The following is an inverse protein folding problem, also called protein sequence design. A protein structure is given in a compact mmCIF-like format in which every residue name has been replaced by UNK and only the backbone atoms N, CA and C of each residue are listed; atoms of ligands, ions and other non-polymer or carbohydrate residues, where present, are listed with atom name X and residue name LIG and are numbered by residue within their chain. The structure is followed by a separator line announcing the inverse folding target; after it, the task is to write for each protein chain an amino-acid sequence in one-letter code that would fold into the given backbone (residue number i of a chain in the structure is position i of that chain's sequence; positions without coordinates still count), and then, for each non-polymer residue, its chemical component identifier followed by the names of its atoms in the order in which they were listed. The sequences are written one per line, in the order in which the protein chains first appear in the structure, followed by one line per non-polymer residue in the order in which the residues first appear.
data_IF_143548913555
#
_entry.id   IF_143548913555
#
_cell.length_a   1.000
_cell.length_b   1.000
_cell.length_c   1.000
_cell.angle_alpha   90.00
_cell.angle_beta   90.00
_cell.angle_gamma   90.00
#
_symmetry.space_group_name_H-M   'P 1'
#
loop_
_entity.id
_entity.type
_entity.pdbx_description
1 polymer ?
#
# COMPACT_ATOMS: atom_id res chain seq x y z
N UNK A 1 -114.78 -13.51 19.77
CA UNK A 1 -114.23 -13.12 20.58
C UNK A 1 -113.41 -12.75 20.89
N UNK A 2 -112.83 -12.20 20.21
CA UNK A 2 -111.62 -10.91 20.68
C UNK A 2 -110.64 -10.68 21.65
N UNK A 3 -109.17 -10.67 21.33
CA UNK A 3 -107.98 -10.48 21.80
C UNK A 3 -108.64 -9.32 23.12
N UNK A 4 -107.95 -9.38 24.60
CA UNK A 4 -107.71 -8.58 25.63
C UNK A 4 -109.07 -8.96 26.23
N UNK A 5 -108.43 -9.83 26.63
CA UNK A 5 -108.51 -11.34 28.40
C UNK A 5 -107.81 -11.99 28.42
N UNK A 6 -106.93 -12.22 28.97
CA UNK A 6 -106.02 -11.61 30.32
C UNK A 6 -104.87 -12.27 30.80
N UNK A 7 -103.90 -11.99 30.45
CA UNK A 7 -102.73 -11.57 30.55
C UNK A 7 -102.42 -11.55 31.98
N UNK A 8 -102.74 -12.83 32.76
CA UNK A 8 -102.13 -13.70 34.27
C UNK A 8 -102.22 -15.11 34.32
N UNK A 9 -101.14 -15.39 33.76
CA UNK A 9 -100.68 -16.32 34.63
C UNK A 9 -99.54 -17.01 33.97
N UNK A 10 -98.71 -16.53 34.24
CA UNK A 10 -97.30 -17.22 34.76
C UNK A 10 -96.66 -17.47 33.16
N UNK A 11 -95.75 -17.28 32.51
CA UNK A 11 -94.73 -17.35 32.04
C UNK A 11 -93.63 -18.76 32.52
N UNK A 12 -93.08 -19.46 32.54
CA UNK A 12 -91.96 -20.06 33.08
C UNK A 12 -91.43 -21.12 32.19
N UNK A 13 -90.80 -20.78 31.33
CA UNK A 13 -89.92 -21.11 30.34
C UNK A 13 -88.35 -21.49 31.28
N UNK A 14 -88.09 -22.72 31.61
CA UNK A 14 -86.66 -22.89 32.25
C UNK A 14 -85.74 -23.32 31.41
N UNK A 15 -85.03 -22.13 30.63
CA UNK A 15 -84.05 -22.39 29.56
C UNK A 15 -82.48 -22.98 30.23
N UNK A 16 -82.06 -23.94 30.83
CA UNK A 16 -80.99 -24.36 31.12
C UNK A 16 -79.99 -23.08 30.69
N UNK A 17 -79.14 -22.36 31.56
CA UNK A 17 -78.02 -21.69 31.53
C UNK A 17 -76.76 -22.21 31.57
N UNK A 18 -76.28 -21.92 30.15
CA UNK A 18 -74.44 -21.84 30.19
C UNK A 18 -73.78 -20.96 30.60
N UNK A 19 -72.90 -21.33 31.87
CA UNK A 19 -72.28 -20.34 32.52
C UNK A 19 -71.20 -19.97 32.09
N UNK A 20 -71.16 -18.60 31.81
CA UNK A 20 -70.12 -17.69 31.15
C UNK A 20 -69.16 -17.99 31.80
N UNK A 21 -67.94 -18.42 31.99
CA UNK A 21 -66.82 -17.63 32.97
C UNK A 21 -66.42 -16.19 32.29
N UNK A 22 -66.09 -15.36 33.28
CA UNK A 22 -66.15 -14.01 32.93
C UNK A 22 -65.06 -13.42 33.15
N UNK A 23 -64.20 -13.12 32.52
CA UNK A 23 -62.97 -12.44 32.90
C UNK A 23 -62.43 -12.11 34.02
N UNK A 24 -63.66 -11.00 34.72
CA UNK A 24 -63.83 -10.53 35.98
C UNK A 24 -63.49 -11.34 37.20
N UNK A 25 -64.01 -12.94 37.17
CA UNK A 25 -64.29 -13.75 38.59
C UNK A 25 -62.48 -14.43 38.02
N UNK A 26 -62.02 -14.60 36.76
CA UNK A 26 -60.32 -15.09 36.69
C UNK A 26 -59.59 -14.01 37.65
N UNK A 27 -60.06 -12.77 37.23
CA UNK A 27 -59.07 -11.77 38.36
C UNK A 27 -59.05 -11.74 39.65
N UNK A 28 -60.46 -11.95 40.04
CA UNK A 28 -60.66 -12.25 41.92
C UNK A 28 -60.12 -13.67 42.10
N UNK A 29 -60.32 -14.93 41.15
CA UNK A 29 -59.85 -15.67 41.39
C UNK A 29 -58.14 -15.80 41.98
N UNK A 30 -57.41 -14.82 40.80
CA UNK A 30 -56.24 -14.98 41.37
C UNK A 30 -55.40 -13.80 42.18
N UNK A 31 -56.40 -13.10 42.88
CA UNK A 31 -56.06 -12.18 44.31
C UNK A 31 -55.89 -13.04 45.39
N UNK A 32 -57.19 -14.40 45.21
CA UNK A 32 -57.05 -14.95 46.79
C UNK A 32 -56.02 -16.07 46.51
N UNK A 33 -55.03 -16.03 45.78
CA UNK A 33 -53.90 -17.28 45.68
C UNK A 33 -53.27 -17.11 47.24
N UNK A 34 -53.27 -18.15 48.02
CA UNK A 34 -52.58 -17.90 48.73
C UNK A 34 -51.11 -19.09 48.62
N UNK A 35 -50.12 -18.19 48.90
CA UNK A 35 -48.76 -19.18 48.71
C UNK A 35 -48.38 -20.45 49.61
N UNK A 36 -48.73 -20.44 50.41
CA UNK A 36 -48.60 -21.69 51.76
C UNK A 36 -49.70 -22.62 51.59
N UNK A 37 -50.74 -22.74 50.26
CA UNK A 37 -51.39 -24.03 50.11
C UNK A 37 -52.06 -24.39 48.45
N UNK A 38 -50.64 -24.73 47.54
CA UNK A 38 -51.07 -24.95 46.25
C UNK A 38 -52.19 -25.90 46.31
N UNK A 39 -52.82 -26.27 47.39
CA UNK A 39 -53.87 -27.71 46.91
C UNK A 39 -55.16 -27.37 46.60
N UNK A 40 -55.55 -25.79 46.69
CA UNK A 40 -56.87 -25.28 47.22
C UNK A 40 -57.68 -24.20 46.11
N UNK A 41 -56.51 -23.88 45.27
CA UNK A 41 -56.48 -22.84 43.94
C UNK A 41 -57.12 -23.30 42.75
N UNK A 42 -58.59 -22.37 42.40
CA UNK A 42 -59.37 -22.88 41.72
C UNK A 42 -58.88 -22.81 40.62
N UNK A 43 -59.88 -24.32 39.36
CA UNK A 43 -59.62 -24.87 38.56
C UNK A 43 -59.12 -23.78 37.19
N UNK A 44 -59.59 -22.47 37.04
CA UNK A 44 -59.31 -22.02 36.07
C UNK A 44 -57.97 -21.52 36.09
N UNK A 45 -57.39 -21.42 36.98
CA UNK A 45 -55.91 -20.50 37.42
C UNK A 45 -54.72 -22.12 37.33
N UNK A 46 -55.39 -23.36 37.86
CA UNK A 46 -53.90 -24.35 37.72
C UNK A 46 -54.31 -24.58 35.96
N UNK A 47 -55.38 -24.37 35.21
CA UNK A 47 -55.04 -24.20 33.99
C UNK A 47 -54.20 -24.08 33.23
N UNK A 48 -54.32 -22.19 33.49
CA UNK A 48 -53.43 -21.28 32.70
C UNK A 48 -52.05 -21.70 33.66
N UNK A 49 -51.46 -21.76 34.51
CA UNK A 49 -50.50 -22.34 34.77
C UNK A 49 -50.33 -23.34 34.23
N UNK A 50 -50.66 -24.16 34.14
CA UNK A 50 -50.29 -25.51 33.73
C UNK A 50 -50.24 -24.94 31.67
N UNK A 51 -50.60 -24.16 30.99
CA UNK A 51 -50.34 -24.22 29.53
C UNK A 51 -49.06 -22.94 29.78
N UNK A 52 -49.42 -21.95 30.62
CA UNK A 52 -48.09 -21.02 30.64
C UNK A 52 -46.49 -21.96 30.81
N UNK A 53 -46.95 -23.14 31.59
CA UNK A 53 -45.88 -24.09 32.25
C UNK A 53 -44.99 -24.75 30.70
N UNK A 54 -45.97 -24.98 30.00
CA UNK A 54 -46.36 -25.96 28.75
C UNK A 54 -45.49 -24.76 27.84
N UNK A 55 -46.20 -23.57 27.85
CA UNK A 55 -45.60 -22.66 26.38
C UNK A 55 -44.11 -22.46 26.78
N UNK A 56 -43.74 -21.89 28.12
CA UNK A 56 -42.59 -21.98 28.80
C UNK A 56 -41.32 -23.29 28.17
N UNK A 57 -41.48 -24.27 28.66
CA UNK A 57 -40.84 -25.57 28.23
C UNK A 57 -40.71 -25.64 26.91
N UNK A 58 -41.44 -25.44 26.16
CA UNK A 58 -41.34 -25.20 24.65
C UNK A 58 -41.09 -23.97 24.19
N UNK A 59 -40.77 -23.36 23.94
CA UNK A 59 -40.36 -21.93 24.34
C UNK A 59 -38.65 -22.10 24.14
N UNK A 60 -38.45 -22.42 25.68
CA UNK A 60 -36.84 -22.75 26.01
C UNK A 60 -36.68 -24.07 25.04
N UNK A 61 -36.88 -24.89 24.78
CA UNK A 61 -36.75 -26.39 23.91
C UNK A 61 -36.71 -25.64 22.26
N UNK A 62 -37.13 -24.99 22.31
CA UNK A 62 -37.18 -24.34 20.78
C UNK A 62 -35.53 -23.55 20.80
N UNK A 63 -35.89 -22.16 21.65
CA UNK A 63 -34.60 -21.81 21.80
C UNK A 63 -33.16 -22.28 22.26
N UNK A 64 -32.87 -23.49 23.13
CA UNK A 64 -31.83 -23.64 23.30
C UNK A 64 -31.66 -24.99 22.52
N UNK A 65 -32.31 -25.25 21.48
CA UNK A 65 -32.04 -26.89 21.35
C UNK A 65 -32.51 -26.73 19.57
N UNK A 66 -33.14 -26.35 19.05
CA UNK A 66 -33.83 -25.84 17.70
C UNK A 66 -33.08 -24.70 16.88
N UNK A 67 -33.11 -23.90 17.98
CA UNK A 67 -32.26 -22.67 17.25
C UNK A 67 -30.78 -22.45 16.70
N UNK A 68 -30.38 -23.01 17.81
CA UNK A 68 -28.65 -23.18 17.99
C UNK A 68 -28.58 -24.18 16.38
N UNK A 69 -28.97 -25.29 16.39
CA UNK A 69 -28.89 -26.31 15.14
C UNK A 69 -28.99 -25.75 14.14
N UNK A 70 -30.02 -24.47 13.77
CA UNK A 70 -30.35 -24.12 12.66
C UNK A 70 -29.11 -23.28 12.25
N UNK A 71 -29.17 -22.37 13.57
CA UNK A 71 -28.54 -21.31 12.82
C UNK A 71 -26.86 -21.73 12.68
N UNK A 72 -26.48 -23.52 12.99
CA UNK A 72 -24.86 -23.78 12.63
C UNK A 72 -25.70 -24.24 11.62
N UNK A 73 -26.12 -24.74 11.13
CA UNK A 73 -26.46 -25.25 9.72
C UNK A 73 -26.24 -23.86 8.48
N UNK A 74 -27.16 -23.06 8.76
CA UNK A 74 -26.70 -21.81 8.40
C UNK A 74 -25.61 -21.63 8.27
N UNK A 75 -24.79 -21.25 9.35
CA UNK A 75 -23.27 -21.00 9.30
C UNK A 75 -22.40 -22.28 8.29
N UNK A 76 -22.76 -23.57 8.38
CA UNK A 76 -22.05 -24.45 7.60
C UNK A 76 -21.94 -24.20 6.17
N UNK A 77 -23.63 -23.75 5.48
CA UNK A 77 -23.85 -23.31 4.29
C UNK A 77 -23.05 -22.14 3.73
N UNK A 78 -22.70 -21.08 5.00
CA UNK A 78 -22.32 -19.98 4.51
C UNK A 78 -20.67 -20.10 3.99
N UNK A 79 -20.19 -21.03 5.34
CA UNK A 79 -18.79 -21.71 5.30
C UNK A 79 -18.15 -22.23 4.00
N UNK A 80 -19.41 -23.73 3.28
CA UNK A 80 -19.55 -24.02 2.21
C UNK A 80 -19.09 -23.48 0.65
N UNK A 81 -20.19 -22.33 0.65
CA UNK A 81 -20.28 -21.10 -0.27
C UNK A 81 -19.06 -20.57 -0.48
N UNK A 82 -18.45 -19.66 0.73
CA UNK A 82 -17.28 -19.12 0.93
C UNK A 82 -15.97 -19.88 0.76
N UNK A 83 -15.89 -21.47 0.60
CA UNK A 83 -14.95 -22.26 0.50
C UNK A 83 -15.13 -22.48 -0.97
N UNK A 84 -16.17 -22.64 -1.42
CA UNK A 84 -16.48 -22.85 -2.81
C UNK A 84 -15.58 -21.61 -3.60
N UNK A 85 -16.11 -20.74 -3.11
CA UNK A 85 -15.91 -19.33 -3.89
C UNK A 85 -13.94 -19.21 -4.10
N UNK A 86 -13.43 -19.51 -2.87
CA UNK A 86 -12.50 -19.25 -2.77
C UNK A 86 -11.50 -20.65 -3.86
N UNK A 87 -12.03 -21.56 -3.65
CA UNK A 87 -11.32 -22.91 -4.59
C UNK A 87 -11.40 -22.24 -6.27
N UNK A 88 -13.03 -21.70 -6.46
CA UNK A 88 -12.76 -21.22 -7.66
C UNK A 88 -11.86 -19.95 -8.27
N UNK A 89 -12.12 -19.26 -7.71
CA UNK A 89 -11.24 -18.38 -7.89
C UNK A 89 -9.50 -18.97 -7.60
N UNK A 90 -9.28 -19.65 -6.88
CA UNK A 90 -8.07 -20.47 -7.14
C UNK A 90 -7.18 -20.76 -8.26
N UNK A 91 -8.42 -21.94 -8.59
CA UNK A 91 -7.93 -22.72 -9.54
C UNK A 91 -8.36 -21.80 -10.71
N UNK A 92 -9.30 -20.88 -10.95
CA UNK A 92 -9.02 -19.40 -12.27
C UNK A 92 -7.60 -19.12 -12.09
N UNK A 93 -7.14 -18.89 -10.93
CA UNK A 93 -5.26 -18.17 -11.49
C UNK A 93 -4.58 -19.36 -11.35
N UNK A 94 -4.79 -20.24 -11.06
CA UNK A 94 -3.80 -21.80 -11.47
C UNK A 94 -3.70 -22.19 -12.94
N UNK A 95 -4.64 -21.64 -13.42
CA UNK A 95 -5.23 -22.24 -14.74
C UNK A 95 -4.47 -21.40 -15.75
N UNK A 96 -4.21 -19.98 -15.37
CA UNK A 96 -3.75 -19.18 -16.41
C UNK A 96 -2.16 -18.81 -16.16
N UNK A 97 -1.66 -19.80 -14.58
CA UNK A 97 -0.71 -19.30 -14.38
C UNK A 97 0.62 -20.01 -15.44
N UNK A 98 0.58 -20.83 -15.70
CA UNK A 98 1.17 -21.59 -16.89
C UNK A 98 1.31 -20.17 -17.83
N UNK A 99 0.08 -19.64 -18.36
CA UNK A 99 -0.17 -18.51 -19.65
C UNK A 99 0.69 -17.12 -18.79
N UNK A 100 0.84 -16.85 -17.55
CA UNK A 100 1.41 -15.47 -17.39
C UNK A 100 3.04 -16.10 -16.63
N UNK A 101 3.34 -17.35 -16.70
CA UNK A 101 4.73 -17.94 -16.74
C UNK A 101 5.45 -17.24 -17.89
N UNK A 102 4.84 -18.04 -18.78
CA UNK A 102 4.91 -17.75 -20.55
C UNK A 102 5.61 -15.99 -20.29
N UNK A 103 4.13 -15.25 -20.32
CA UNK A 103 4.16 -13.38 -20.53
C UNK A 103 5.36 -13.25 -19.99
N UNK A 104 5.95 -13.62 -18.86
CA UNK A 104 7.14 -13.38 -17.81
C UNK A 104 7.93 -13.16 -18.52
N UNK A 105 8.40 -14.94 -18.95
CA UNK A 105 9.47 -15.25 -19.67
C UNK A 105 9.80 -14.57 -21.11
N UNK A 106 8.70 -13.85 -21.74
CA UNK A 106 8.79 -13.49 -23.02
C UNK A 106 8.89 -11.95 -22.51
N UNK A 107 8.49 -11.35 -21.47
CA UNK A 107 8.69 -9.92 -21.34
C UNK A 107 10.17 -9.82 -20.46
N UNK A 108 10.81 -10.42 -19.50
CA UNK A 108 11.99 -10.58 -19.40
C UNK A 108 12.87 -11.06 -20.43
N UNK A 109 13.02 -11.59 -21.55
CA UNK A 109 13.85 -11.87 -22.62
C UNK A 109 13.49 -10.57 -23.47
N UNK A 110 12.15 -9.95 -23.86
CA UNK A 110 12.04 -8.27 -24.39
C UNK A 110 13.19 -7.48 -23.95
N UNK A 111 12.84 -7.21 -22.69
CA UNK A 111 13.28 -6.53 -21.29
C UNK A 111 14.82 -6.60 -21.59
N UNK A 112 15.37 -7.99 -21.49
CA UNK A 112 17.01 -8.31 -21.73
C UNK A 112 17.29 -7.83 -22.96
N UNK A 113 16.92 -7.54 -23.85
CA UNK A 113 17.07 -7.31 -25.47
C UNK A 113 17.42 -5.73 -25.36
N UNK A 114 16.30 -5.39 -24.62
CA UNK A 114 16.48 -3.32 -24.94
C UNK A 114 17.58 -2.88 -23.35
N UNK A 115 17.79 -3.59 -22.41
CA UNK A 115 18.82 -3.72 -21.88
C UNK A 115 20.13 -3.57 -22.31
N UNK A 116 20.13 -4.76 -23.37
CA UNK A 116 21.48 -4.79 -24.38
C UNK A 116 21.64 -3.81 -25.17
N UNK A 117 20.65 -3.09 -26.02
CA UNK A 117 20.60 -1.85 -26.40
C UNK A 117 20.90 -0.49 -25.77
N UNK A 118 21.13 -0.40 -24.66
CA UNK A 118 21.90 0.34 -23.50
C UNK A 118 23.00 0.42 -23.13
N UNK A 119 24.12 1.34 -23.66
CA UNK A 119 25.45 0.98 -23.54
C UNK A 119 25.74 0.69 -22.26
N UNK A 120 26.26 -0.03 -21.35
CA UNK A 120 26.37 -0.35 -20.04
C UNK A 120 27.88 0.15 -19.46
N UNK A 121 27.47 1.73 -18.93
CA UNK A 121 28.10 1.96 -17.87
C UNK A 121 29.47 1.73 -17.92
N UNK A 122 30.27 2.26 -18.60
CA UNK A 122 31.45 2.71 -17.85
C UNK A 122 32.33 3.88 -19.49
N UNK A 123 31.80 4.46 -19.28
CA UNK A 123 31.73 6.39 -20.60
C UNK A 123 32.74 7.44 -19.65
N UNK A 124 32.59 7.12 -18.41
CA UNK A 124 33.53 8.61 -17.83
C UNK A 124 35.22 9.16 -18.37
N UNK A 125 35.93 7.43 -18.49
CA UNK A 125 37.21 8.27 -19.24
C UNK A 125 36.93 8.65 -20.57
N UNK A 126 36.12 8.39 -21.49
CA UNK A 126 35.15 8.69 -22.70
C UNK A 126 35.11 9.94 -23.01
N UNK A 127 34.50 10.37 -21.84
CA UNK A 127 34.12 11.65 -21.73
C UNK A 127 35.07 12.72 -21.56
N UNK A 128 36.39 12.28 -20.76
CA UNK A 128 37.29 13.51 -20.61
C UNK A 128 37.89 13.17 -22.02
N UNK A 129 38.01 12.52 -22.95
CA UNK A 129 38.61 12.53 -24.20
C UNK A 129 37.83 13.36 -25.25
N UNK A 130 36.40 13.32 -24.95
CA UNK A 130 35.14 13.85 -26.14
C UNK A 130 35.36 15.31 -26.09
N UNK A 131 35.36 15.34 -24.31
CA UNK A 131 35.29 17.12 -23.75
C UNK A 131 36.61 17.59 -24.70
N UNK A 132 37.88 16.48 -24.37
CA UNK A 132 39.31 17.61 -24.77
C UNK A 132 39.11 17.41 -26.55
N UNK A 133 38.35 16.60 -27.20
CA UNK A 133 38.73 16.33 -28.67
C UNK A 133 37.55 17.32 -29.58
N UNK A 134 36.27 17.83 -28.30
CA UNK A 134 35.49 19.10 -29.11
C UNK A 134 36.09 20.40 -28.49
N UNK A 135 37.15 20.76 -27.89
CA UNK A 135 37.62 21.79 -26.91
C UNK A 135 38.95 21.71 -28.20
N UNK A 136 39.49 21.03 -28.04
CA UNK A 136 40.92 21.40 -29.38
C UNK A 136 39.77 21.25 -30.45
N UNK A 137 38.99 20.34 -31.28
CA UNK A 137 38.13 21.08 -32.54
C UNK A 137 37.96 22.44 -32.74
N UNK A 138 37.16 23.25 -31.20
CA UNK A 138 36.73 24.60 -31.15
C UNK A 138 38.31 25.40 -31.12
N UNK A 139 39.56 24.97 -31.51
CA UNK A 139 40.53 25.92 -31.56
C UNK A 139 41.05 26.56 -30.01
N UNK A 140 40.56 25.63 -28.62
CA UNK A 140 41.16 25.95 -27.27
C UNK A 140 41.94 25.16 -27.07
N UNK A 141 43.43 26.23 -26.44
CA UNK A 141 43.89 25.33 -25.34
C UNK A 141 44.04 25.05 -23.91
N UNK A 142 43.89 23.52 -23.83
CA UNK A 142 43.79 23.44 -22.58
C UNK A 142 44.72 23.39 -21.48
N UNK A 143 45.19 23.62 -20.66
CA UNK A 143 45.54 24.18 -19.45
C UNK A 143 45.89 23.22 -18.76
N UNK A 144 44.69 22.36 -18.16
CA UNK A 144 44.30 21.48 -17.39
C UNK A 144 42.65 20.96 -17.22
N UNK A 145 42.74 19.64 -17.11
CA UNK A 145 41.46 19.08 -17.08
C UNK A 145 41.58 18.08 -15.91
N UNK A 146 40.86 18.14 -14.67
CA UNK A 146 41.08 17.42 -13.39
C UNK A 146 39.65 16.83 -13.09
N UNK A 147 39.50 15.28 -12.84
CA UNK A 147 38.76 14.74 -11.99
C UNK A 147 38.39 14.96 -10.85
N UNK A 148 37.31 15.74 -9.87
CA UNK A 148 37.24 16.06 -8.75
C UNK A 148 36.85 14.52 -8.23
N UNK A 149 36.48 14.68 -7.07
CA UNK A 149 35.72 13.28 -6.17
C UNK A 149 34.88 13.13 -6.39
N UNK A 150 34.20 12.10 -6.56
CA UNK A 150 32.12 12.12 -6.76
C UNK A 150 32.08 12.44 -5.54
N UNK A 151 30.46 13.12 -6.02
CA UNK A 151 29.45 13.36 -5.11
C UNK A 151 28.06 12.71 -5.31
N UNK A 152 28.30 11.82 -3.89
CA UNK A 152 26.80 11.25 -3.50
C UNK A 152 25.60 12.06 -3.20
N UNK A 153 24.61 11.65 -3.67
CA UNK A 153 23.86 12.04 -3.47
C UNK A 153 22.74 10.98 -3.64
N UNK A 154 21.31 11.28 -3.05
CA UNK A 154 20.65 9.91 -2.66
C UNK A 154 20.50 8.77 -3.64
N UNK A 155 19.99 10.10 -5.04
CA UNK A 155 19.52 9.21 -5.63
C UNK A 155 20.60 8.70 -6.97
N UNK A 156 21.45 9.59 -7.25
CA UNK A 156 22.86 9.70 -8.23
C UNK A 156 23.68 9.86 -7.89
N UNK A 157 25.07 9.87 -8.60
CA UNK A 157 26.42 10.76 -8.27
C UNK A 157 26.70 11.51 -8.75
N UNK A 158 27.43 12.42 -8.93
CA UNK A 158 28.01 13.68 -9.59
C UNK A 158 29.37 13.11 -9.79
N UNK A 159 30.14 12.96 -10.99
CA UNK A 159 30.75 13.44 -11.21
C UNK A 159 32.29 14.37 -11.56
N UNK A 160 32.13 15.45 -10.83
CA UNK A 160 32.74 16.96 -11.25
C UNK A 160 33.98 16.69 -12.30
N UNK A 161 34.30 17.55 -13.28
CA UNK A 161 35.52 18.08 -14.33
C UNK A 161 35.70 19.44 -14.15
N UNK A 162 36.79 19.80 -13.52
CA UNK A 162 37.24 20.64 -13.74
C UNK A 162 38.45 21.07 -14.58
N UNK A 163 37.84 22.07 -15.47
CA UNK A 163 38.53 22.82 -16.83
C UNK A 163 39.04 24.18 -16.79
N UNK A 164 40.27 24.03 -17.00
CA UNK A 164 41.23 25.26 -17.45
C UNK A 164 41.89 25.46 -19.00
N UNK A 165 41.25 26.63 -19.34
CA UNK A 165 41.38 26.01 -21.02
C UNK A 165 41.91 27.87 -20.90
N UNK A 166 42.57 28.17 -22.61
CA UNK A 166 42.71 29.49 -22.85
C UNK A 166 42.49 29.23 -24.48
N UNK A 167 42.06 30.51 -24.78
CA UNK A 167 41.44 30.71 -26.12
C UNK A 167 41.00 31.97 -26.44
N UNK A 168 40.27 32.13 -28.08
CA UNK A 168 39.47 33.46 -27.93
C UNK A 168 37.73 33.34 -27.70
N UNK A 169 37.08 34.22 -27.66
CA UNK A 169 35.64 34.33 -27.02
C UNK A 169 34.92 33.27 -27.92
N UNK A 170 34.98 33.40 -29.43
CA UNK A 170 34.20 32.61 -30.42
C UNK A 170 34.46 30.65 -29.95
N UNK A 171 36.07 30.40 -29.82
CA UNK A 171 36.32 29.20 -29.58
C UNK A 171 35.96 28.57 -28.67
N UNK A 172 35.76 29.54 -27.29
CA UNK A 172 34.67 29.20 -26.00
C UNK A 172 33.45 28.99 -26.65
N UNK A 173 32.68 29.40 -27.09
CA UNK A 173 31.23 29.67 -27.46
C UNK A 173 30.90 27.98 -28.40
N UNK A 174 32.13 28.27 -29.27
CA UNK A 174 31.98 27.06 -29.90
C UNK A 174 31.98 26.01 -29.11
N UNK A 175 32.96 25.74 -28.36
CA UNK A 175 33.27 24.22 -27.72
C UNK A 175 32.19 24.34 -26.43
N UNK A 176 31.05 25.33 -26.00
CA UNK A 176 29.93 24.98 -25.10
C UNK A 176 28.90 24.56 -25.65
N UNK A 177 28.71 24.80 -26.92
CA UNK A 177 27.98 24.15 -28.05
C UNK A 177 28.03 22.71 -28.61
N UNK A 178 29.34 22.87 -28.55
CA UNK A 178 30.38 20.81 -28.75
C UNK A 178 29.58 20.23 -27.74
N UNK A 179 30.50 20.67 -26.51
CA UNK A 179 29.58 20.17 -25.05
C UNK A 179 28.42 20.06 -25.36
N UNK A 180 26.84 20.66 -25.42
CA UNK A 180 25.95 20.68 -25.50
C UNK A 180 25.25 19.97 -25.99
N UNK A 181 25.92 19.55 -27.87
CA UNK A 181 25.87 18.32 -28.67
C UNK A 181 26.59 17.04 -28.31
N UNK A 182 26.72 16.76 -26.88
CA UNK A 182 27.48 15.44 -26.93
C UNK A 182 26.15 14.39 -26.50
N UNK A 183 25.91 13.23 -27.13
CA UNK A 183 25.45 12.44 -26.72
C UNK A 183 25.40 12.00 -25.44
N UNK A 184 25.46 12.66 -24.28
CA UNK A 184 25.71 12.55 -22.90
C UNK A 184 25.35 13.18 -22.18
N UNK A 185 24.51 13.34 -21.14
CA UNK A 185 24.46 14.36 -19.98
C UNK A 185 25.41 15.02 -19.27
N UNK A 186 25.92 16.19 -20.12
CA UNK A 186 26.81 16.71 -19.16
C UNK A 186 25.85 18.52 -18.96
N UNK A 187 26.56 19.05 -17.72
CA UNK A 187 26.29 20.43 -17.57
C UNK A 187 27.23 20.86 -16.83
N UNK A 188 27.31 22.54 -17.42
CA UNK A 188 28.76 23.13 -17.39
C UNK A 188 28.08 24.33 -16.12
N UNK A 189 29.37 24.61 -15.09
CA UNK A 189 28.35 25.21 -14.01
C UNK A 189 30.07 26.11 -13.93
N UNK A 190 29.59 26.89 -12.96
CA UNK A 190 30.72 28.23 -12.57
C UNK A 190 31.85 28.50 -13.02
N UNK A 191 31.17 29.24 -14.09
CA UNK A 191 32.18 30.04 -15.28
C UNK A 191 32.78 31.11 -14.60
N UNK A 192 34.55 31.16 -14.86
CA UNK A 192 34.76 32.32 -14.31
C UNK A 192 35.54 32.31 -16.02
N UNK A 193 36.17 33.69 -16.33
CA UNK A 193 36.71 34.27 -17.55
C UNK A 193 37.43 35.82 -16.93
N UNK A 194 39.05 35.44 -17.26
CA UNK A 194 39.68 36.35 -16.99
C UNK A 194 40.45 36.69 -18.24
N UNK A 195 40.10 38.04 -18.62
CA UNK A 195 41.23 38.88 -19.99
C UNK A 195 42.69 39.16 -19.31
N UNK A 196 43.70 38.22 -20.20
CA UNK A 196 45.11 38.47 -19.70
C UNK A 196 45.84 39.68 -20.99
N UNK A 197 46.33 40.57 -20.18
CA UNK A 197 47.18 41.52 -21.38
C UNK A 197 48.32 40.67 -22.33
N UNK A 198 47.91 40.18 -23.70
CA UNK A 198 48.97 39.38 -24.62
C UNK A 198 50.50 40.13 -24.32
N UNK A 199 50.86 39.57 -23.97
CA UNK A 199 52.36 40.21 -23.55
C UNK A 199 53.16 39.83 -24.89
N UNK A 200 52.95 38.98 -26.11
CA UNK A 200 53.46 39.12 -27.13
C UNK A 200 52.61 40.01 -28.40
N UNK A 201 53.06 41.18 -28.18
CA UNK A 201 52.51 42.51 -29.46
C UNK A 201 52.55 41.84 -30.63
N UNK A 202 52.49 41.28 -31.17
CA UNK A 202 52.18 40.27 -32.14
C UNK A 202 50.62 40.46 -32.67
N UNK A 203 49.68 40.69 -32.07
CA UNK A 203 48.10 40.63 -32.18
C UNK A 203 47.45 41.18 -31.48
N UNK A 204 46.51 42.26 -31.45
CA UNK A 204 45.59 42.95 -30.50
C UNK A 204 44.84 42.20 -29.78
N UNK A 205 44.66 41.19 -29.97
CA UNK A 205 43.98 40.21 -30.06
C UNK A 205 43.83 39.50 -28.50
N UNK A 206 42.91 40.04 -26.96
CA UNK A 206 43.14 39.44 -26.16
C UNK A 206 43.32 38.07 -25.61
N UNK A 207 44.18 36.96 -24.84
CA UNK A 207 44.00 35.51 -24.82
C UNK A 207 43.16 35.44 -23.63
N UNK A 208 42.07 35.02 -23.70
CA UNK A 208 41.16 34.64 -22.73
C UNK A 208 41.28 33.30 -21.88
N UNK A 209 41.32 33.42 -20.58
CA UNK A 209 41.47 32.02 -19.57
C UNK A 209 40.16 31.97 -19.17
N UNK A 210 39.50 30.86 -19.16
CA UNK A 210 38.53 30.30 -18.77
C UNK A 210 39.02 29.21 -17.67
N UNK A 211 37.87 29.23 -16.78
CA UNK A 211 37.76 28.00 -15.95
C UNK A 211 36.45 27.79 -15.34
N UNK A 212 35.80 26.46 -16.27
CA UNK A 212 34.71 26.18 -15.92
C UNK A 212 34.44 24.69 -14.93
N UNK A 213 33.34 24.18 -14.75
CA UNK A 213 33.20 23.04 -13.67
C UNK A 213 32.04 22.04 -14.80
N UNK A 214 32.50 21.29 -15.23
CA UNK A 214 31.51 20.50 -15.96
C UNK A 214 31.24 19.09 -14.74
N UNK A 215 29.75 18.68 -14.94
CA UNK A 215 29.53 17.67 -14.52
C UNK A 215 28.35 16.91 -14.91
N UNK A 216 29.03 14.91 -14.57
CA UNK A 216 28.09 14.31 -15.25
C UNK A 216 27.51 13.63 -14.32
N UNK A 217 26.32 13.10 -14.94
CA UNK A 217 25.46 12.25 -13.47
C UNK A 217 25.72 10.61 -13.75
N UNK A 218 25.59 9.82 -12.87
CA UNK A 218 25.65 8.18 -12.74
C UNK A 218 24.33 7.70 -11.98
N UNK A 219 23.45 6.97 -12.33
CA UNK A 219 22.60 6.24 -11.67
C UNK A 219 23.10 5.05 -10.35
N UNK A 220 22.75 5.36 -8.86
CA UNK A 220 23.01 4.44 -8.68
C UNK A 220 21.97 3.41 -7.81
N UNK A 221 21.89 2.48 -8.83
CA UNK A 221 20.91 1.28 -8.55
C UNK A 221 20.54 0.97 -6.54
N UNK A 222 19.58 0.47 -6.36
CA UNK A 222 19.69 0.50 -5.42
C UNK A 222 20.50 -0.85 -4.28
N UNK A 223 21.35 -1.65 -4.78
CA UNK A 223 22.17 -3.12 -4.61
C UNK A 223 23.54 -1.70 -4.36
N UNK A 224 24.24 -1.04 -4.21
CA UNK A 224 25.13 -0.07 -4.05
C UNK A 224 25.50 -0.06 -2.58
N UNK A 225 24.21 -0.09 -1.50
CA UNK A 225 24.54 0.44 -0.22
C UNK A 225 25.82 0.14 0.70
N UNK A 226 26.22 -1.47 0.54
CA UNK A 226 26.53 -2.69 1.00
C UNK A 226 28.23 -2.49 1.57
N UNK A 227 28.73 -1.89 0.24
CA UNK A 227 30.17 -1.99 0.11
C UNK A 227 31.08 -0.81 0.57
N UNK A 228 30.70 0.01 1.17
CA UNK A 228 31.72 0.78 1.56
C UNK A 228 32.31 1.44 2.89
N UNK A 229 30.92 0.58 4.10
CA UNK A 229 31.37 0.74 5.48
C UNK A 229 31.82 -0.26 6.14
N UNK A 230 32.35 -1.57 5.43
CA UNK A 230 33.69 -2.44 5.87
C UNK A 230 35.03 -2.50 5.80
N UNK A 231 35.28 -1.44 5.44
CA UNK A 231 36.98 -1.24 5.43
C UNK A 231 37.43 -0.72 6.04
N UNK A 232 37.09 0.90 6.91
CA UNK A 232 37.21 1.51 7.91
C UNK A 232 37.61 0.86 9.92
N UNK A 233 36.22 -0.02 10.08
CA UNK A 233 36.54 -0.85 11.29
C UNK A 233 37.95 -1.79 11.45
N UNK A 234 38.93 -1.99 10.98
CA UNK A 234 39.80 -3.23 11.05
C UNK A 234 40.97 -2.64 11.34
N UNK A 235 41.39 -1.32 11.21
CA UNK A 235 42.50 -0.89 11.83
C UNK A 235 42.52 -0.16 13.10
N UNK A 236 41.78 -0.02 13.89
CA UNK A 236 42.14 0.26 15.33
C UNK A 236 41.85 -0.72 16.47
N UNK A 237 41.86 -1.75 16.25
CA UNK A 237 41.90 -2.77 17.19
C UNK A 237 43.40 -3.20 17.30
N UNK A 238 44.40 -2.89 16.74
CA UNK A 238 45.89 -3.87 17.11
C UNK A 238 47.02 -2.62 17.77
N UNK A 239 46.58 -1.63 17.76
CA UNK A 239 46.73 -0.50 18.74
C UNK A 239 47.36 -0.83 20.39
N UNK A 240 46.56 -1.67 21.15
CA UNK A 240 46.55 -1.33 22.86
C UNK A 240 47.09 -2.67 23.05
N UNK A 241 47.84 -3.55 22.36
CA UNK A 241 48.36 -4.55 23.57
C UNK A 241 49.86 -4.79 23.58
N UNK A 242 50.53 -3.80 24.31
CA UNK A 242 52.09 -3.56 24.10
C UNK A 242 52.63 -2.66 25.26
N UNK A 243 52.52 -2.45 26.52
CA UNK A 243 52.88 -2.25 27.81
C UNK A 243 52.77 -2.60 29.08
N UNK A 244 52.85 -3.40 29.68
CA UNK A 244 52.84 -3.97 30.83
C UNK A 244 53.88 -4.21 31.20
N UNK A 245 55.02 -3.51 31.64
CA UNK A 245 56.32 -3.89 32.85
C UNK A 245 55.26 -4.67 34.36
#
# INVERSE_FOLDING_TARGET
MSRDEFEELTSENHAVTKKKMTVDKFFQQFNTLDPNNYGSWPFSVKLTCWIFIILVIGALGYFVVIKPKLDAISNAHAQEQNLLNEFREKDSKLRNLQQYQVQLQEMEANFNQQLEQLPKETEIPGLVEDINVSGVNSGLKFKNIRLEPEIRQEFFIEQPISIEATGDYHSFGSFVSGIAALPRIVTLHDFDISASSNNDKKTDIPQISYSVKAKTYRYVGATATTDVDVKDTKNDKKADAGGAK
#
